data_IF_680855539427
#
_entry.id   IF_680855539427
#
_cell.length_a   1.000
_cell.length_b   1.000
_cell.length_c   1.000
_cell.angle_alpha   90.00
_cell.angle_beta   90.00
_cell.angle_gamma   90.00
#
_symmetry.space_group_name_H-M   'P 1'
#
loop_
_entity.id
_entity.type
_entity.pdbx_description
1 polymer ?
#
# COMPACT_ATOMS: atom_id res chain seq x y z
N UNK A 1 -40.35 33.93 59.55
CA UNK A 1 -40.58 34.06 58.24
C UNK A 1 -39.59 33.26 57.52
N UNK A 2 -39.40 31.75 56.82
CA UNK A 2 -39.78 31.60 55.41
C UNK A 2 -39.23 32.43 54.51
N UNK A 3 -38.42 31.37 53.77
CA UNK A 3 -38.14 31.39 52.22
C UNK A 3 -36.51 32.05 52.12
N UNK A 4 -35.50 31.67 51.21
CA UNK A 4 -35.80 30.29 50.33
C UNK A 4 -34.40 29.92 49.91
N UNK A 5 -34.58 28.74 50.18
CA UNK A 5 -33.32 28.10 49.14
C UNK A 5 -32.77 28.33 47.79
N UNK A 6 -31.55 28.74 47.64
CA UNK A 6 -30.93 28.63 46.07
C UNK A 6 -29.55 27.91 46.25
N UNK A 7 -29.75 26.59 46.10
CA UNK A 7 -28.29 25.53 45.61
C UNK A 7 -28.18 25.74 44.53
N UNK A 8 -26.90 26.10 44.22
CA UNK A 8 -25.89 26.48 43.16
C UNK A 8 -25.39 25.15 43.00
N UNK A 9 -25.59 23.55 42.30
CA UNK A 9 -25.19 22.76 41.74
C UNK A 9 -24.32 22.86 40.64
N UNK A 10 -23.15 22.93 40.83
CA UNK A 10 -22.32 23.22 39.36
C UNK A 10 -22.62 21.68 39.39
N UNK A 11 -22.81 21.73 38.25
CA UNK A 11 -23.18 20.26 37.58
C UNK A 11 -21.49 19.97 36.40
N UNK A 12 -20.66 19.66 36.83
CA UNK A 12 -19.06 19.71 36.17
C UNK A 12 -19.85 18.34 35.07
N UNK A 13 -20.85 18.31 34.22
CA UNK A 13 -20.85 17.07 33.40
C UNK A 13 -19.33 16.75 32.85
N UNK A 14 -18.29 15.48 33.59
CA UNK A 14 -17.04 15.31 33.27
C UNK A 14 -17.83 14.62 31.42
N UNK A 15 -17.70 14.88 30.47
CA UNK A 15 -17.63 14.41 29.41
C UNK A 15 -16.11 13.87 29.42
N UNK A 16 -16.50 12.25 29.56
CA UNK A 16 -15.49 11.50 28.99
C UNK A 16 -15.46 11.71 28.22
N UNK A 17 -14.29 12.06 27.19
CA UNK A 17 -14.07 12.06 25.77
C UNK A 17 -13.56 10.84 25.68
N UNK A 18 -13.86 9.53 25.39
CA UNK A 18 -13.14 8.46 25.51
C UNK A 18 -12.36 8.38 23.99
N UNK A 19 -11.48 9.26 23.99
CA UNK A 19 -10.71 9.19 23.04
C UNK A 19 -10.31 7.50 22.57
N UNK A 20 -10.86 7.27 21.42
CA UNK A 20 -10.84 5.87 20.82
C UNK A 20 -9.13 6.22 20.55
N UNK A 21 -8.05 5.83 21.55
CA UNK A 21 -6.95 5.23 20.83
C UNK A 21 -7.18 4.08 20.23
N UNK A 22 -7.56 4.07 18.90
CA UNK A 22 -6.92 2.70 18.31
C UNK A 22 -6.16 2.02 18.81
N UNK A 23 -6.36 1.27 19.03
CA UNK A 23 -5.09 0.39 19.77
C UNK A 23 -4.18 -0.32 19.12
N UNK A 24 -3.34 0.46 18.36
CA UNK A 24 -2.36 -0.15 17.24
C UNK A 24 -1.91 -1.07 18.35
N UNK A 25 -2.22 -2.11 18.11
CA UNK A 25 -1.54 -3.48 18.35
C UNK A 25 -0.28 -3.77 17.49
N UNK A 26 0.90 -3.23 17.73
CA UNK A 26 2.77 -3.28 16.93
C UNK A 26 2.63 -4.43 16.65
N UNK A 27 1.26 -4.99 15.58
CA UNK A 27 1.29 -6.15 15.04
C UNK A 27 1.69 -5.54 13.91
N UNK A 28 3.05 -6.16 13.31
CA UNK A 28 3.60 -5.89 11.78
C UNK A 28 2.49 -6.57 10.55
N UNK A 29 2.55 -5.23 9.99
CA UNK A 29 1.16 -5.55 9.00
C UNK A 29 1.52 -6.73 7.86
N UNK A 30 0.49 -7.93 7.80
CA UNK A 30 0.38 -8.67 7.20
C UNK A 30 0.31 -8.57 5.67
N UNK A 31 1.69 -9.14 4.74
CA UNK A 31 1.39 -8.78 3.19
C UNK A 31 0.46 -9.61 2.34
N UNK A 32 -0.79 -10.21 2.91
CA UNK A 32 -2.26 -10.72 1.94
C UNK A 32 -2.50 -9.40 2.49
N UNK A 33 -3.13 -9.03 3.75
CA UNK A 33 -4.32 -8.07 3.98
C UNK A 33 -3.79 -6.37 3.65
N UNK A 34 -2.27 -6.16 3.34
CA UNK A 34 -1.85 -5.07 2.74
C UNK A 34 -2.01 -5.33 1.03
N UNK A 35 -1.59 -5.99 0.46
CA UNK A 35 -1.45 -6.52 -0.64
C UNK A 35 -3.03 -6.77 -1.30
N UNK A 36 -4.08 -7.44 -0.89
CA UNK A 36 -5.68 -6.76 -1.04
C UNK A 36 -6.35 -5.34 -1.03
N UNK A 37 -5.74 -4.43 0.28
CA UNK A 37 -6.20 -3.59 0.06
C UNK A 37 -5.32 -2.66 -0.96
N UNK A 38 -4.06 -2.80 -1.11
CA UNK A 38 -3.32 -2.06 -1.89
C UNK A 38 -4.01 -2.45 -3.54
N UNK A 39 -4.17 -3.43 -3.95
CA UNK A 39 -4.40 -3.65 -5.40
C UNK A 39 -6.99 -3.02 -5.16
N UNK A 40 -7.86 -3.01 -3.93
CA UNK A 40 -8.40 -2.23 -4.49
C UNK A 40 -9.29 -1.02 -3.89
N UNK A 41 -7.95 -0.20 -3.06
CA UNK A 41 -8.20 1.25 -2.49
C UNK A 41 -7.08 2.04 -3.50
N UNK A 42 -7.55 3.12 -3.94
CA UNK A 42 -6.39 3.82 -4.59
C UNK A 42 -5.60 5.05 -3.94
N UNK A 43 -7.00 5.50 -3.12
CA UNK A 43 -5.98 6.80 -2.21
C UNK A 43 -4.80 5.75 -1.45
N UNK A 44 -4.93 4.35 -0.75
CA UNK A 44 -4.20 3.51 0.11
C UNK A 44 -3.27 2.82 -0.42
N UNK A 45 -2.92 2.63 -1.86
CA UNK A 45 -2.15 2.34 -3.22
C UNK A 45 -1.68 3.61 -2.96
N UNK A 46 -1.48 4.41 -3.31
CA UNK A 46 -1.02 6.15 -2.90
C UNK A 46 -0.42 6.41 -1.89
N UNK A 47 -0.81 6.15 -0.63
CA UNK A 47 -0.50 6.38 0.20
C UNK A 47 1.08 4.93 0.97
N UNK A 48 0.97 4.17 -0.14
CA UNK A 48 2.17 2.97 0.20
C UNK A 48 3.21 2.99 -0.89
N UNK A 49 2.86 4.25 -1.38
CA UNK A 49 4.20 4.34 -2.71
C UNK A 49 5.29 6.10 -2.11
N UNK A 50 6.18 6.10 -2.12
CA UNK A 50 7.16 6.95 -1.71
C UNK A 50 7.39 6.99 -2.87
N UNK A 51 7.08 8.61 -3.55
CA UNK A 51 6.84 9.49 -4.56
C UNK A 51 8.55 10.32 -4.72
N UNK A 52 9.57 10.47 -5.28
CA UNK A 52 8.82 9.97 -7.15
C UNK A 52 9.53 8.10 -6.66
N UNK A 53 8.78 7.50 -7.37
CA UNK A 53 9.05 6.41 -7.56
C UNK A 53 10.24 5.92 -8.99
N UNK A 54 11.46 5.80 -8.61
CA UNK A 54 12.55 4.86 -9.17
C UNK A 54 11.70 3.65 -9.68
N UNK A 55 12.02 3.60 -11.18
CA UNK A 55 11.86 2.06 -11.51
C UNK A 55 12.63 1.84 -12.91
N UNK A 56 12.84 0.42 -13.24
CA UNK A 56 13.80 -0.10 -14.00
C UNK A 56 13.06 -0.34 -15.24
N UNK A 57 13.39 0.43 -17.19
CA UNK A 57 12.56 -0.06 -17.76
C UNK A 57 13.85 -0.51 -19.05
N UNK A 58 13.85 -1.14 -19.80
CA UNK A 58 14.60 -1.18 -21.23
C UNK A 58 14.39 0.09 -21.67
N UNK A 59 15.12 0.62 -22.20
CA UNK A 59 15.30 1.98 -23.17
C UNK A 59 15.57 1.06 -24.91
N UNK A 60 15.24 1.96 -25.82
CA UNK A 60 15.36 2.16 -27.03
C UNK A 60 16.49 0.83 -27.62
N UNK A 61 17.73 0.81 -26.90
CA UNK A 61 19.04 -0.15 -27.21
C UNK A 61 19.17 -1.17 -25.96
N UNK A 62 17.77 -1.71 -25.56
CA UNK A 62 17.08 -2.78 -24.70
C UNK A 62 18.39 -2.81 -23.20
N UNK A 63 19.18 -1.89 -22.80
CA UNK A 63 20.00 -1.59 -21.35
C UNK A 63 18.65 -1.14 -20.65
N UNK A 64 18.79 -2.10 -19.63
CA UNK A 64 18.04 -1.26 -17.90
C UNK A 64 18.38 -0.31 -17.49
N UNK A 65 17.94 0.90 -17.78
CA UNK A 65 18.17 2.14 -16.89
C UNK A 65 16.89 2.74 -16.10
N UNK A 66 17.38 3.29 -15.23
CA UNK A 66 15.88 4.20 -14.24
C UNK A 66 15.33 5.11 -14.94
N UNK A 67 14.07 5.04 -14.51
CA UNK A 67 12.71 6.09 -14.95
C UNK A 67 12.45 6.16 -13.36
N UNK A 68 12.09 7.68 -13.39
CA UNK A 68 11.30 8.41 -12.21
C UNK A 68 10.21 8.75 -12.61
N UNK A 69 9.14 8.05 -11.60
CA UNK A 69 7.89 8.38 -12.04
C UNK A 69 7.15 9.51 -10.97
N UNK A 70 6.90 10.96 -11.23
CA UNK A 70 6.41 11.32 -10.51
C UNK A 70 4.85 11.23 -9.54
N UNK A 71 4.31 11.87 -8.55
CA UNK A 71 2.86 11.07 -8.54
C UNK A 71 1.91 11.48 -9.37
N UNK A 72 2.14 12.66 -10.05
CA UNK A 72 1.13 12.94 -10.47
C UNK A 72 0.79 12.65 -11.87
N UNK A 73 1.91 11.66 -12.14
CA UNK A 73 2.40 10.92 -13.52
C UNK A 73 1.98 9.36 -13.30
N UNK A 74 2.01 8.99 -11.98
CA UNK A 74 1.44 7.57 -11.67
C UNK A 74 0.07 7.00 -11.76
N UNK A 75 0.01 5.38 -12.50
CA UNK A 75 -1.13 4.94 -12.66
C UNK A 75 -1.44 3.94 -11.80
N UNK A 76 -2.23 4.08 -11.39
CA UNK A 76 -3.11 2.88 -10.42
C UNK A 76 -2.53 1.46 -10.78
N UNK A 77 -2.21 0.55 -10.35
CA UNK A 77 -2.06 -0.97 -10.81
C UNK A 77 -2.81 -1.86 -10.21
N UNK A 78 -3.40 -2.79 -10.75
CA UNK A 78 -4.19 -3.96 -9.82
C UNK A 78 -3.01 -5.59 -10.82
N UNK A 79 -2.52 -5.53 -9.41
CA UNK A 79 -1.25 -7.51 -9.31
C UNK A 79 -2.34 -8.32 -8.82
N UNK A 80 -3.65 -8.20 -8.36
CA UNK A 80 -4.57 -9.23 -7.80
C UNK A 80 -5.63 -9.71 -8.63
N UNK A 81 -5.42 -9.36 -10.08
CA UNK A 81 -6.10 -10.05 -11.03
C UNK A 81 -6.46 -11.25 -10.86
N UNK A 82 -7.82 -12.27 -11.72
CA UNK A 82 -7.64 -13.49 -11.42
C UNK A 82 -7.22 -14.16 -12.72
N UNK A 83 -6.77 -15.31 -12.88
CA UNK A 83 -5.88 -16.08 -13.87
C UNK A 83 -6.53 -15.93 -15.58
N UNK A 84 -8.11 -16.12 -15.70
CA UNK A 84 -8.56 -15.27 -16.32
C UNK A 84 -8.82 -14.23 -17.45
N UNK A 85 -8.48 -13.72 -16.35
CA UNK A 85 -8.22 -11.88 -16.88
C UNK A 85 -6.61 -11.41 -17.10
N UNK A 86 -5.61 -12.81 -17.45
CA UNK A 86 -4.46 -12.66 -17.39
C UNK A 86 -3.86 -13.16 -18.55
N UNK A 87 -3.30 -12.39 -19.57
CA UNK A 87 -2.03 -13.35 -20.77
C UNK A 87 -0.90 -13.41 -20.03
N UNK A 88 -0.39 -13.59 -18.85
CA UNK A 88 0.64 -13.64 -17.90
C UNK A 88 0.79 -14.88 -16.92
N UNK A 89 1.39 -15.44 -16.23
CA UNK A 89 1.42 -16.51 -15.43
C UNK A 89 2.10 -15.04 -14.21
N UNK A 90 1.92 -15.60 -12.77
CA UNK A 90 1.98 -14.20 -11.87
C UNK A 90 2.65 -15.52 -10.84
N UNK A 91 3.66 -15.11 -10.33
CA UNK A 91 4.28 -16.11 -9.39
C UNK A 91 4.63 -14.58 -7.64
N UNK A 92 4.39 -15.31 -6.64
CA UNK A 92 4.74 -14.68 -5.18
C UNK A 92 6.17 -15.26 -4.80
N UNK A 93 6.88 -14.66 -4.91
CA UNK A 93 8.41 -15.06 -3.34
C UNK A 93 8.37 -14.00 -2.66
N UNK A 94 7.96 -14.32 -1.34
CA UNK A 94 8.04 -14.17 0.15
C UNK A 94 9.44 -14.82 0.63
N UNK A 95 10.27 -13.16 1.14
CA UNK A 95 10.97 -12.71 2.14
C UNK A 95 10.81 -12.27 3.22
N UNK A 96 11.58 -12.20 4.34
CA UNK A 96 11.07 -11.84 5.51
C UNK A 96 10.42 -10.18 5.32
N UNK A 97 11.13 -9.52 4.78
CA UNK A 97 11.02 -7.65 4.59
C UNK A 97 10.85 -7.45 3.46
N UNK A 98 10.66 -8.22 2.11
CA UNK A 98 10.63 -8.30 0.84
C UNK A 98 9.54 -9.34 0.56
N UNK A 99 9.25 -8.72 -0.70
CA UNK A 99 8.46 -9.68 -1.69
C UNK A 99 8.28 -9.32 -2.58
N UNK A 100 8.03 -10.23 -3.58
CA UNK A 100 8.26 -10.05 -5.17
C UNK A 100 7.52 -10.43 -6.15
N UNK A 101 6.72 -9.78 -6.71
CA UNK A 101 5.51 -10.48 -7.71
C UNK A 101 5.91 -9.87 -8.77
N UNK A 102 5.76 -11.62 -9.25
CA UNK A 102 6.81 -11.75 -10.99
C UNK A 102 5.77 -12.01 -12.00
N UNK A 103 5.57 -11.39 -13.11
CA UNK A 103 4.43 -11.63 -14.14
C UNK A 103 5.48 -11.70 -15.36
N UNK A 104 5.04 -12.71 -15.77
CA UNK A 104 5.69 -13.55 -17.08
C UNK A 104 4.44 -13.98 -18.21
N UNK A 105 4.84 -13.61 -19.53
CA UNK A 105 4.09 -13.64 -20.33
C UNK A 105 3.81 -15.51 -20.86
N UNK A 106 2.54 -15.40 -21.25
CA UNK A 106 2.14 -16.46 -21.86
C UNK A 106 1.97 -16.49 -23.69
N UNK A 107 2.95 -16.70 -23.93
CA UNK A 107 3.36 -16.87 -25.76
C UNK A 107 3.59 -14.92 -25.82
N UNK A 108 3.79 -14.44 -24.94
CA UNK A 108 4.46 -12.74 -24.97
C UNK A 108 5.82 -12.48 -24.03
N UNK A 109 5.53 -11.18 -24.46
CA UNK A 109 6.95 -10.99 -24.31
C UNK A 109 7.04 -10.31 -22.68
N UNK A 110 5.83 -10.08 -22.07
CA UNK A 110 5.77 -9.48 -20.40
C UNK A 110 7.36 -10.20 -19.83
N UNK A 111 7.59 -9.27 -18.70
CA UNK A 111 8.96 -9.64 -17.81
C UNK A 111 8.72 -8.64 -16.80
N UNK A 112 8.23 -8.79 -15.59
CA UNK A 112 7.71 -7.54 -14.65
C UNK A 112 8.02 -8.41 -13.57
N UNK A 113 8.78 -7.67 -12.67
CA UNK A 113 8.86 -7.84 -11.20
C UNK A 113 8.84 -6.58 -10.24
N UNK A 114 7.40 -7.18 -9.58
CA UNK A 114 6.96 -5.40 -8.83
C UNK A 114 7.96 -6.08 -7.33
N UNK A 115 8.59 -5.59 -6.61
CA UNK A 115 9.16 -5.05 -5.74
C UNK A 115 8.75 -4.75 -4.48
N UNK A 116 8.16 -5.35 -3.22
CA UNK A 116 7.43 -4.27 -2.34
C UNK A 116 8.44 -4.88 -1.16
N UNK A 117 8.51 -3.99 -0.12
CA UNK A 117 9.74 -4.25 1.64
C UNK A 117 8.78 -3.56 2.53
N UNK A 118 9.24 -4.31 3.34
CA UNK A 118 8.44 -3.63 4.97
C UNK A 118 9.33 -2.73 5.47
N UNK A 119 9.04 -1.20 5.80
CA UNK A 119 9.33 -0.96 6.25
C UNK A 119 8.85 -0.30 8.20
N UNK A 120 9.29 -0.31 8.95
CA UNK A 120 9.07 0.00 10.45
C UNK A 120 7.52 -0.62 10.28
N UNK A 121 6.96 -2.14 10.13
CA UNK A 121 6.01 -2.83 10.33
C UNK A 121 5.19 -2.61 9.05
N UNK A 122 4.77 -1.73 8.28
CA UNK A 122 4.16 -1.41 7.01
C UNK A 122 5.03 -1.73 5.73
N UNK A 123 3.78 -2.35 4.71
CA UNK A 123 4.61 -2.63 3.63
C UNK A 123 4.41 -1.30 2.58
N UNK A 124 5.53 -1.76 1.38
CA UNK A 124 5.22 -0.46 0.38
C UNK A 124 5.46 -1.03 -0.83
N UNK A 125 5.11 -0.43 -2.05
CA UNK A 125 5.59 -0.75 -3.25
C UNK A 125 6.67 0.72 -3.16
N UNK A 126 8.26 -0.54 -3.49
CA UNK A 126 9.68 0.32 -3.65
C UNK A 126 9.83 0.60 -5.03
N UNK A 127 9.81 -0.41 -6.04
CA UNK A 127 10.07 -0.03 -7.74
C UNK A 127 9.12 -0.98 -8.05
N UNK A 128 8.84 -1.17 -9.61
CA UNK A 128 9.28 -2.79 -10.24
C UNK A 128 10.38 -2.57 -11.57
N UNK A 129 10.69 -3.37 -12.17
CA UNK A 129 11.33 -4.10 -12.99
C UNK A 129 10.97 -4.34 -14.13
N UNK A 130 10.50 -3.62 -15.64
CA UNK A 130 9.87 -4.66 -16.26
C UNK A 130 10.79 -4.63 -17.58
N UNK A 131 11.13 -5.44 -18.02
CA UNK A 131 12.12 -5.88 -19.06
C UNK A 131 11.18 -6.74 -19.96
N UNK A 132 10.11 -6.29 -20.61
CA UNK A 132 9.33 -6.80 -21.53
C UNK A 132 10.08 -6.73 -22.69
N UNK A 133 9.91 -7.45 -23.63
CA UNK A 133 10.31 -7.25 -25.46
C UNK A 133 8.94 -7.49 -25.99
#
# INVERSE_FOLDING_TARGET
MKNKLFIVVLLVSLFATTTILAQQNNKAEEFASFFEKFNKNKTFQMSRIHFPLTVKLNNDDFELVDYIIKKEEYTIINLNKNKEERDYNQKTILKKDKVIIQQRGVNNGIFIDYVFEKRKGLWFLKTWIDEST
#
